data_IF_280506252940
#
_entry.id   IF_280506252940
#
_cell.length_a   1.000
_cell.length_b   1.000
_cell.length_c   1.000
_cell.angle_alpha   90.00
_cell.angle_beta   90.00
_cell.angle_gamma   90.00
#
_symmetry.space_group_name_H-M   'P 1'
#
loop_
_entity.id
_entity.type
_entity.pdbx_description
1 polymer ?
#
# COMPACT_ATOMS: atom_id res chain seq x y z
N UNK A 1 -76.28 20.73 44.07
CA UNK A 1 -75.11 19.80 44.73
C UNK A 1 -74.22 19.21 43.99
N UNK A 2 -72.90 20.04 44.23
CA UNK A 2 -71.80 19.72 44.27
C UNK A 2 -71.21 18.19 44.00
N UNK A 3 -70.03 17.79 43.42
CA UNK A 3 -68.58 18.85 43.69
C UNK A 3 -67.26 18.42 42.94
N UNK A 4 -66.78 19.11 41.53
CA UNK A 4 -65.10 18.65 41.86
C UNK A 4 -64.41 18.06 42.21
N UNK A 5 -63.92 17.00 41.24
CA UNK A 5 -62.49 16.38 41.23
C UNK A 5 -61.70 17.35 40.18
N UNK A 6 -60.28 18.05 40.50
CA UNK A 6 -59.32 18.47 39.82
C UNK A 6 -58.39 17.58 39.60
N UNK A 7 -57.32 18.58 38.31
CA UNK A 7 -56.28 17.63 38.37
C UNK A 7 -56.05 16.52 37.69
N UNK A 8 -55.04 16.43 36.84
CA UNK A 8 -53.45 16.86 36.64
C UNK A 8 -52.87 17.25 34.95
N UNK A 9 -52.79 17.91 34.60
CA UNK A 9 -52.01 18.34 33.54
C UNK A 9 -50.59 18.06 34.42
N UNK A 10 -49.61 17.68 33.45
CA UNK A 10 -47.88 17.57 33.62
C UNK A 10 -47.21 16.17 33.55
N UNK A 11 -46.54 16.19 32.29
CA UNK A 11 -45.16 15.83 32.17
C UNK A 11 -45.51 14.82 30.63
N UNK A 12 -45.47 16.08 29.55
CA UNK A 12 -45.39 15.62 28.35
C UNK A 12 -43.89 16.08 27.49
N UNK A 13 -43.02 16.67 28.50
CA UNK A 13 -41.98 17.16 28.25
C UNK A 13 -40.61 16.53 27.82
N UNK A 14 -40.61 15.01 28.16
CA UNK A 14 -39.30 14.43 28.74
C UNK A 14 -39.29 13.06 27.63
N UNK A 15 -39.20 13.20 26.33
CA UNK A 15 -38.74 12.44 25.79
C UNK A 15 -38.61 12.87 24.28
N UNK A 16 -38.53 13.97 23.94
CA UNK A 16 -37.68 14.68 23.20
C UNK A 16 -35.97 15.16 23.24
N UNK A 17 -35.62 15.14 24.62
CA UNK A 17 -33.98 15.22 24.57
C UNK A 17 -33.38 13.67 24.75
N UNK A 18 -33.94 12.70 24.36
CA UNK A 18 -33.64 11.36 24.83
C UNK A 18 -33.26 10.47 23.43
N UNK A 19 -33.96 11.19 22.25
CA UNK A 19 -33.94 10.72 20.89
C UNK A 19 -32.84 11.07 19.94
N UNK A 20 -32.18 12.32 20.06
CA UNK A 20 -31.08 12.92 19.64
C UNK A 20 -29.73 12.47 19.73
N UNK A 21 -30.05 12.33 21.59
CA UNK A 21 -28.58 11.32 21.79
C UNK A 21 -28.02 9.96 21.60
N UNK A 22 -29.36 9.72 21.22
CA UNK A 22 -28.88 8.17 20.63
C UNK A 22 -29.04 8.29 19.18
N UNK A 23 -29.37 9.02 18.51
CA UNK A 23 -29.04 9.62 17.13
C UNK A 23 -27.40 9.64 16.79
N UNK A 24 -26.78 10.21 17.34
CA UNK A 24 -25.60 10.69 17.23
C UNK A 24 -24.55 9.46 17.50
N UNK A 25 -24.55 9.03 18.48
CA UNK A 25 -23.57 7.35 19.14
C UNK A 25 -23.64 6.57 17.87
N UNK A 26 -25.17 5.94 17.58
CA UNK A 26 -25.76 5.22 16.31
C UNK A 26 -24.43 5.43 14.86
N UNK A 27 -24.82 6.40 14.84
CA UNK A 27 -24.47 7.06 13.37
C UNK A 27 -23.07 6.85 13.75
N UNK A 28 -22.11 7.10 14.59
CA UNK A 28 -20.46 7.19 14.81
C UNK A 28 -20.33 5.69 15.11
N UNK A 29 -20.87 4.97 15.63
CA UNK A 29 -20.76 3.80 15.63
C UNK A 29 -20.62 2.87 14.74
N UNK A 30 -21.49 3.34 13.19
CA UNK A 30 -21.73 3.01 12.29
C UNK A 30 -21.14 3.22 11.27
N UNK A 31 -20.27 4.50 11.83
CA UNK A 31 -19.23 5.02 10.76
C UNK A 31 -18.06 4.45 11.25
N UNK A 32 -17.61 4.07 12.40
CA UNK A 32 -16.70 3.35 12.80
C UNK A 32 -16.42 1.54 12.33
N UNK A 33 -17.54 0.92 12.53
CA UNK A 33 -17.89 -0.39 12.03
C UNK A 33 -17.58 -0.71 10.28
N UNK A 34 -17.98 0.59 9.69
CA UNK A 34 -18.06 1.12 8.42
C UNK A 34 -16.38 1.10 8.09
N UNK A 35 -15.56 1.93 9.16
CA UNK A 35 -13.92 1.89 8.22
C UNK A 35 -13.07 0.63 9.02
N UNK A 36 -13.64 0.09 9.55
CA UNK A 36 -13.10 -1.60 10.43
C UNK A 36 -13.35 -2.25 9.16
N UNK A 37 -14.54 -1.70 8.65
CA UNK A 37 -15.22 -2.90 7.35
C UNK A 37 -14.36 -2.31 6.06
N UNK A 38 -13.76 -1.71 5.75
CA UNK A 38 -12.92 -1.17 4.72
C UNK A 38 -11.25 -1.54 4.91
N UNK A 39 -10.97 -2.24 5.93
CA UNK A 39 -9.64 -2.65 5.71
C UNK A 39 -9.90 -4.24 5.76
N UNK A 40 -10.40 -4.53 4.79
CA UNK A 40 -9.73 -6.23 4.42
C UNK A 40 -8.65 -6.54 4.40
N UNK A 41 -7.84 -6.88 5.58
CA UNK A 41 -6.89 -7.73 5.89
C UNK A 41 -6.91 -8.71 4.90
N UNK A 42 -6.26 -8.50 3.92
CA UNK A 42 -6.51 -9.82 3.15
C UNK A 42 -6.27 -11.28 3.49
N UNK A 43 -6.84 -12.06 2.91
CA UNK A 43 -6.63 -13.59 4.09
C UNK A 43 -4.83 -13.59 4.54
N UNK A 44 -5.01 -14.74 5.16
CA UNK A 44 -3.79 -14.84 5.76
C UNK A 44 -3.00 -15.16 5.58
N UNK A 45 -1.83 -14.21 4.75
CA UNK A 45 -1.25 -15.39 3.97
C UNK A 45 -0.04 -15.84 5.26
N UNK A 46 -0.16 -17.23 5.73
CA UNK A 46 0.53 -17.81 5.94
C UNK A 46 2.31 -17.61 6.06
N UNK A 47 2.70 -17.23 4.81
CA UNK A 47 4.28 -16.99 4.42
C UNK A 47 3.84 -15.99 3.78
N UNK A 48 5.09 -14.63 4.24
CA UNK A 48 5.59 -13.91 3.63
C UNK A 48 6.05 -13.93 2.48
N UNK A 49 6.48 -13.02 1.33
CA UNK A 49 6.60 -13.40 -0.13
C UNK A 49 8.31 -12.43 0.19
N UNK A 50 8.65 -12.96 1.01
CA UNK A 50 10.64 -12.79 0.65
C UNK A 50 11.39 -13.86 -0.20
N UNK A 51 12.39 -13.01 -0.90
CA UNK A 51 13.15 -14.39 -1.48
C UNK A 51 14.52 -13.57 -1.14
N UNK A 52 15.54 -14.40 -1.90
CA UNK A 52 16.89 -14.18 -1.90
C UNK A 52 17.15 -13.71 -3.50
N UNK A 53 16.54 -14.15 -4.40
CA UNK A 53 17.00 -13.80 -5.80
C UNK A 53 15.60 -13.22 -6.55
N UNK A 54 15.75 -12.73 -8.04
CA UNK A 54 15.16 -12.30 -8.67
C UNK A 54 14.37 -13.14 -9.47
N UNK A 55 14.98 -14.14 -9.79
CA UNK A 55 14.35 -15.86 -10.15
C UNK A 55 13.56 -16.63 -9.35
N UNK A 56 13.80 -16.33 -7.87
CA UNK A 56 12.63 -16.82 -7.34
C UNK A 56 11.61 -15.84 -7.51
N UNK A 57 11.34 -14.75 -7.02
CA UNK A 57 10.86 -13.59 -7.01
C UNK A 57 9.83 -13.18 -8.14
N UNK A 58 10.43 -13.53 -8.73
CA UNK A 58 9.93 -13.28 -10.76
C UNK A 58 10.47 -13.91 -11.81
N UNK A 59 9.64 -15.69 -11.59
CA UNK A 59 10.27 -16.53 -12.52
C UNK A 59 9.73 -15.84 -13.87
N UNK A 60 9.12 -15.38 -14.48
CA UNK A 60 8.74 -15.15 -15.64
C UNK A 60 9.55 -14.58 -16.27
N UNK A 61 9.82 -14.59 -17.13
CA UNK A 61 10.81 -13.59 -18.02
C UNK A 61 10.28 -13.10 -18.65
N UNK A 62 8.88 -12.99 -19.15
CA UNK A 62 8.36 -12.90 -20.37
C UNK A 62 7.42 -11.47 -20.15
N UNK A 63 6.88 -11.46 -18.75
CA UNK A 63 6.39 -10.41 -18.24
C UNK A 63 7.51 -9.30 -17.59
N UNK A 64 7.51 -8.30 -17.79
CA UNK A 64 8.07 -7.02 -17.59
C UNK A 64 7.93 -6.99 -16.12
N UNK A 65 8.90 -6.87 -15.43
CA UNK A 65 9.33 -6.19 -13.95
C UNK A 65 9.96 -5.37 -13.81
N UNK A 66 9.24 -4.12 -12.63
CA UNK A 66 9.63 -3.14 -11.98
C UNK A 66 10.41 -3.54 -10.54
N UNK A 67 11.45 -3.27 -10.67
CA UNK A 67 12.35 -3.13 -9.59
C UNK A 67 12.41 -2.16 -8.73
N UNK A 68 12.23 -2.11 -7.51
CA UNK A 68 12.49 -0.79 -6.38
C UNK A 68 13.13 -1.24 -5.24
N UNK A 69 14.44 -0.20 -5.46
CA UNK A 69 15.44 -0.45 -4.48
C UNK A 69 14.90 0.38 -3.32
N UNK A 70 15.11 -0.36 -1.84
CA UNK A 70 14.49 0.49 -0.85
C UNK A 70 14.99 0.47 0.27
N UNK A 71 15.44 1.08 1.35
CA UNK A 71 15.34 0.39 2.86
C UNK A 71 14.32 1.19 3.99
N UNK A 72 14.24 -0.18 4.35
CA UNK A 72 13.22 0.25 5.97
C UNK A 72 12.90 1.00 6.56
N UNK A 73 14.77 2.27 6.36
CA UNK A 73 14.38 3.55 7.16
C UNK A 73 14.67 4.47 6.23
N UNK A 74 13.76 4.56 5.32
CA UNK A 74 13.99 5.65 4.34
C UNK A 74 12.14 5.71 3.72
N UNK A 75 11.80 6.72 3.95
CA UNK A 75 10.21 6.87 4.29
C UNK A 75 9.93 7.44 2.85
N UNK A 76 10.82 8.17 2.00
CA UNK A 76 10.51 8.68 0.30
C UNK A 76 10.51 7.44 -0.44
N UNK A 77 11.31 6.04 0.26
CA UNK A 77 11.67 5.01 -0.42
C UNK A 77 10.28 4.19 -0.75
N UNK A 78 9.69 4.53 1.00
CA UNK A 78 8.46 3.50 0.65
C UNK A 78 7.16 4.22 0.11
N UNK A 79 7.11 5.62 0.04
CA UNK A 79 6.11 6.50 -0.62
C UNK A 79 6.00 5.96 -2.23
N UNK A 80 7.58 6.40 -2.86
CA UNK A 80 7.56 5.41 -3.86
C UNK A 80 7.32 4.03 -4.32
N UNK A 81 7.78 3.19 -3.53
CA UNK A 81 6.98 2.07 -3.37
C UNK A 81 5.71 1.90 -3.14
N UNK A 82 4.72 2.67 -2.68
CA UNK A 82 3.65 2.50 -2.65
C UNK A 82 2.59 2.91 -3.83
N UNK A 83 3.15 3.79 -4.08
CA UNK A 83 2.83 4.71 -5.20
C UNK A 83 3.04 3.62 -6.44
N UNK A 84 3.68 3.32 -6.81
CA UNK A 84 4.16 2.72 -7.94
C UNK A 84 3.22 1.03 -8.28
N UNK A 85 3.39 0.72 -6.47
CA UNK A 85 1.92 -0.30 -6.58
C UNK A 85 1.22 0.04 -6.91
N UNK A 86 0.62 1.30 -6.56
CA UNK A 86 -1.01 1.25 -6.44
C UNK A 86 -1.49 2.10 -8.14
N UNK A 87 -0.27 2.62 -8.32
CA UNK A 87 -0.31 2.98 -10.02
C UNK A 87 -0.55 1.70 -11.10
N UNK A 88 0.40 0.74 -10.71
CA UNK A 88 0.35 -0.67 -11.68
C UNK A 88 -0.87 -1.06 -11.20
N UNK A 89 -1.67 -1.07 -10.11
CA UNK A 89 -2.75 -1.82 -9.53
C UNK A 89 -4.44 -1.20 -10.45
N UNK A 90 -4.13 0.01 -10.25
CA UNK A 90 -5.17 0.99 -10.26
C UNK A 90 -5.12 0.80 -11.89
N UNK A 91 -4.63 1.21 -12.95
CA UNK A 91 -4.45 0.88 -14.44
C UNK A 91 -4.31 -0.90 -14.58
N UNK A 92 -4.13 -1.93 -14.20
CA UNK A 92 -4.30 -3.24 -14.43
C UNK A 92 -3.51 -3.41 -15.35
N UNK A 93 -2.07 -2.88 -15.35
CA UNK A 93 -1.17 -3.27 -15.63
C UNK A 93 -0.38 -4.63 -15.69
N UNK A 94 0.26 -5.32 -16.59
CA UNK A 94 0.36 -6.51 -16.89
C UNK A 94 2.01 -6.44 -16.16
N UNK A 95 2.40 -6.25 -15.09
CA UNK A 95 3.76 -5.65 -14.91
C UNK A 95 3.97 -6.15 -13.69
N UNK A 96 5.10 -7.19 -13.20
CA UNK A 96 5.08 -7.39 -12.05
C UNK A 96 6.04 -6.48 -10.77
N UNK A 97 6.26 -6.26 -9.81
CA UNK A 97 6.91 -5.30 -9.09
C UNK A 97 7.20 -6.09 -8.04
N UNK A 98 8.68 -6.19 -7.88
CA UNK A 98 9.69 -6.50 -6.61
C UNK A 98 10.06 -5.11 -5.76
N UNK A 99 10.25 -5.41 -4.84
CA UNK A 99 10.91 -4.62 -3.64
C UNK A 99 12.24 -5.66 -3.73
N UNK A 100 13.57 -4.48 -3.39
CA UNK A 100 14.59 -4.95 -3.34
C UNK A 100 15.30 -3.93 -2.13
N UNK A 101 15.77 -4.68 -1.13
CA UNK A 101 16.40 -3.80 -0.09
C UNK A 101 17.73 -5.01 0.78
N UNK A 102 18.61 -4.06 0.47
CA UNK A 102 19.98 -4.99 1.52
C UNK A 102 19.76 -4.74 3.15
N UNK A 103 18.75 -4.85 3.45
CA UNK A 103 18.27 -5.06 5.20
C UNK A 103 17.93 -5.84 5.45
N UNK A 104 17.93 -5.84 6.85
CA UNK A 104 18.36 -7.65 7.64
C UNK A 104 16.65 -7.82 7.21
N UNK A 105 16.48 -9.33 7.02
CA UNK A 105 15.67 -10.02 6.62
C UNK A 105 14.28 -10.13 8.21
N UNK A 106 14.82 -9.55 9.28
CA UNK A 106 14.26 -9.73 10.41
C UNK A 106 12.85 -8.16 10.16
N UNK A 107 14.21 -6.99 10.04
CA UNK A 107 13.68 -5.50 9.31
C UNK A 107 12.66 -5.64 8.59
N UNK A 108 13.07 -6.49 7.25
CA UNK A 108 12.02 -6.41 6.41
C UNK A 108 10.81 -6.69 6.73
N UNK A 109 10.90 -8.60 7.63
CA UNK A 109 9.56 -8.93 7.67
C UNK A 109 9.12 -7.98 8.66
N UNK A 110 9.15 -7.02 9.39
CA UNK A 110 8.86 -5.89 10.10
C UNK A 110 7.84 -5.25 9.49
N UNK A 111 8.76 -4.88 8.75
CA UNK A 111 8.38 -3.46 7.41
C UNK A 111 7.00 -4.48 6.76
N UNK A 112 6.77 -5.28 6.40
CA UNK A 112 6.03 -6.11 5.60
C UNK A 112 5.00 -6.46 6.14
N UNK A 113 4.97 -6.64 7.80
CA UNK A 113 3.78 -6.51 8.54
C UNK A 113 3.22 -5.58 8.81
N UNK A 114 4.29 -4.42 9.31
CA UNK A 114 3.87 -3.06 9.59
C UNK A 114 2.61 -2.65 8.21
N UNK A 115 3.08 -2.52 7.04
CA UNK A 115 2.64 -1.95 6.43
C UNK A 115 1.83 -2.96 5.11
N UNK A 116 1.32 -4.00 5.62
CA UNK A 116 0.58 -5.13 5.16
C UNK A 116 0.99 -5.32 3.52
N UNK A 117 2.27 -5.76 3.00
CA UNK A 117 2.93 -5.56 1.98
C UNK A 117 3.39 -6.73 1.54
N UNK A 118 2.26 -7.70 0.72
CA UNK A 118 1.64 -9.14 0.42
C UNK A 118 2.97 -8.41 -0.97
N UNK A 119 3.63 -7.89 -1.73
CA UNK A 119 4.69 -8.05 -2.71
C UNK A 119 5.56 -8.55 -2.52
N UNK A 120 6.26 -9.63 -3.81
CA UNK A 120 7.70 -9.86 -3.57
C UNK A 120 8.69 -8.71 -3.07
N UNK A 121 9.70 -9.16 -1.89
CA UNK A 121 10.59 -8.46 -1.50
C UNK A 121 11.71 -9.45 -1.09
N UNK A 122 12.58 -8.97 -2.11
CA UNK A 122 14.20 -9.27 -1.89
C UNK A 122 15.09 -9.26 -0.65
N UNK A 123 15.17 -10.06 -0.22
CA UNK A 123 16.63 -9.73 1.01
C UNK A 123 18.38 -10.12 0.44
N UNK A 124 18.29 -9.06 -0.33
CA UNK A 124 19.54 -8.38 -0.87
C UNK A 124 20.49 -8.20 0.14
N UNK A 125 20.98 -8.99 0.97
CA UNK A 125 22.02 -8.24 2.19
C UNK A 125 23.22 -8.48 1.95
N UNK A 126 23.80 -9.38 0.79
CA UNK A 126 25.13 -9.13 0.16
C UNK A 126 25.24 -7.87 -0.89
N UNK A 127 24.10 -7.27 -1.31
CA UNK A 127 24.54 -6.30 -2.20
C UNK A 127 24.33 -6.87 -3.75
N UNK A 128 24.05 -7.80 -4.08
CA UNK A 128 24.53 -8.90 -5.23
C UNK A 128 23.24 -8.17 -6.48
N UNK A 129 22.62 -8.12 -6.10
CA UNK A 129 21.75 -7.45 -6.92
C UNK A 129 22.13 -5.61 -7.39
N UNK A 130 22.01 -5.44 -6.48
CA UNK A 130 22.99 -3.93 -6.25
C UNK A 130 23.45 -4.13 -7.11
N UNK A 131 24.78 -4.58 -7.16
CA UNK A 131 25.87 -4.56 -8.20
C UNK A 131 25.34 -4.87 -8.90
N UNK A 132 25.15 -5.77 -9.54
CA UNK A 132 24.49 -6.69 -10.86
C UNK A 132 23.48 -4.95 -11.52
N UNK A 133 22.87 -4.47 -11.03
CA UNK A 133 22.42 -3.16 -11.62
C UNK A 133 23.27 -1.89 -11.23
N UNK A 134 24.17 -2.15 -10.91
CA UNK A 134 24.91 -0.44 -10.63
C UNK A 134 24.11 0.59 -9.54
N UNK A 135 23.34 0.08 -8.86
CA UNK A 135 22.66 1.11 -8.04
C UNK A 135 23.20 1.44 -6.80
N UNK A 136 23.74 2.76 -6.65
CA UNK A 136 24.47 3.39 -5.41
C UNK A 136 23.74 3.86 -4.35
N UNK A 137 22.40 4.32 -4.60
CA UNK A 137 21.53 5.24 -3.69
C UNK A 137 20.26 4.30 -3.47
N UNK A 138 19.28 4.51 -2.80
CA UNK A 138 17.85 4.54 -2.73
C UNK A 138 17.17 5.82 -2.35
N UNK A 139 15.88 5.73 -3.07
CA UNK A 139 15.21 5.02 -3.75
C UNK A 139 15.82 5.33 -5.43
N UNK A 140 15.88 3.65 -5.81
CA UNK A 140 16.32 3.77 -7.67
C UNK A 140 15.36 2.61 -8.28
N UNK A 141 14.63 2.70 -9.49
CA UNK A 141 14.23 2.10 -9.92
C UNK A 141 14.42 1.61 -11.38
N UNK A 142 14.20 0.50 -11.53
CA UNK A 142 14.46 -0.23 -12.89
C UNK A 142 13.47 -1.12 -13.11
N UNK A 143 13.17 -1.29 -14.12
CA UNK A 143 12.09 -1.50 -15.66
C UNK A 143 12.62 -2.22 -16.13
N UNK A 144 12.27 -4.22 -16.21
CA UNK A 144 13.27 -4.80 -17.00
C UNK A 144 12.61 -5.76 -17.65
N UNK A 145 12.82 -6.48 -18.54
CA UNK A 145 11.67 -7.57 -19.71
C UNK A 145 13.32 -8.50 -19.88
N UNK A 146 12.76 -9.36 -18.83
CA UNK A 146 14.25 -10.23 -19.27
C UNK A 146 15.54 -9.47 -18.58
N UNK A 147 16.30 -9.65 -19.86
CA UNK A 147 17.77 -8.76 -19.39
C UNK A 147 17.89 -7.60 -20.04
N UNK A 148 16.75 -7.39 -20.66
CA UNK A 148 16.45 -5.90 -21.18
C UNK A 148 15.68 -4.96 -20.47
N UNK A 149 16.75 -3.68 -20.00
CA UNK A 149 16.29 -2.65 -19.17
C UNK A 149 15.51 -1.85 -20.00
N UNK A 150 14.51 -1.33 -19.90
CA UNK A 150 13.08 -0.59 -20.94
C UNK A 150 13.20 0.48 -19.91
N UNK A 151 13.02 1.07 -18.11
CA UNK A 151 13.67 2.14 -17.86
C UNK A 151 14.46 2.03 -16.96
N UNK A 152 15.73 2.89 -16.45
CA UNK A 152 16.57 3.20 -15.30
C UNK A 152 16.36 4.67 -14.71
N UNK A 153 16.31 4.73 -13.39
CA UNK A 153 16.33 5.74 -12.30
C UNK A 153 17.60 6.72 -13.36
N UNK A 154 17.27 7.66 -13.29
CA UNK A 154 18.21 9.25 -13.89
C UNK A 154 18.14 9.93 -12.65
N UNK A 155 19.56 10.12 -12.29
CA UNK A 155 20.23 11.58 -11.06
C UNK A 155 20.25 12.64 -11.42
N UNK A 156 20.11 12.77 -13.05
CA UNK A 156 19.80 14.21 -13.20
C UNK A 156 18.60 15.16 -13.47
N UNK A 157 17.56 13.74 -13.08
CA UNK A 157 15.99 14.44 -13.17
C UNK A 157 15.68 14.66 -11.77
N UNK A 158 14.48 15.73 -11.90
CA UNK A 158 13.60 15.43 -10.66
C UNK A 158 12.87 14.49 -10.14
N UNK A 159 12.55 14.18 -8.83
CA UNK A 159 11.74 12.96 -8.28
C UNK A 159 10.52 13.23 -9.19
N UNK A 160 9.75 14.09 -9.60
CA UNK A 160 8.43 14.61 -10.27
C UNK A 160 8.35 13.66 -11.95
N UNK A 161 9.81 14.17 -12.33
CA UNK A 161 10.02 13.66 -13.77
C UNK A 161 9.62 12.49 -13.70
N UNK A 162 11.26 12.00 -13.05
CA UNK A 162 11.58 10.61 -12.98
C UNK A 162 10.08 9.68 -12.64
N UNK A 163 9.30 9.90 -11.88
CA UNK A 163 7.72 9.03 -11.74
C UNK A 163 6.87 9.52 -12.64
N UNK A 164 6.92 10.48 -13.64
CA UNK A 164 6.20 11.06 -14.94
C UNK A 164 6.49 10.03 -15.95
N UNK A 165 7.90 10.04 -16.17
CA UNK A 165 8.96 9.12 -17.35
C UNK A 165 8.59 7.85 -16.90
N UNK A 166 8.56 7.21 -15.74
CA UNK A 166 8.42 6.04 -15.41
C UNK A 166 7.36 5.37 -15.71
N UNK A 167 6.06 6.29 -15.32
CA UNK A 167 4.39 6.23 -15.30
C UNK A 167 4.49 6.09 -16.88
N UNK A 168 4.88 6.94 -17.72
CA UNK A 168 4.33 6.59 -19.16
C UNK A 168 5.27 5.43 -19.60
N UNK A 169 6.29 4.75 -19.50
CA UNK A 169 7.30 3.75 -19.69
C UNK A 169 5.94 2.25 -19.12
N UNK A 170 5.55 2.53 -18.20
CA UNK A 170 4.67 1.44 -17.49
C UNK A 170 3.82 1.24 -18.44
N UNK A 171 2.50 2.59 -19.09
CA UNK A 171 1.43 2.32 -19.71
C UNK A 171 1.52 1.73 -20.91
N UNK A 172 3.03 2.03 -21.50
CA UNK A 172 3.20 2.31 -22.53
C UNK A 172 3.45 0.68 -22.85
N UNK A 173 3.94 -0.24 -22.14
CA UNK A 173 4.06 -1.65 -22.12
C UNK A 173 3.20 -2.70 -21.34
N UNK A 174 2.46 -1.54 -20.19
CA UNK A 174 1.77 -2.81 -19.22
C UNK A 174 0.24 -3.12 -19.80
N UNK A 175 0.05 -2.43 -21.15
CA UNK A 175 -1.71 -2.64 -21.67
C UNK A 175 -1.47 -3.63 -22.72
N UNK A 176 -0.74 -4.13 -22.84
CA UNK A 176 -0.17 -5.62 -24.04
C UNK A 176 -0.92 -7.20 -23.40
#
# INVERSE_FOLDING_TARGET
>A
MMGLVKSKMLRLGKVEGILKIVSSNIIQAILLLFVMSLFPCLPAQDKLPLFHSLEEAHPDKEMPVLLIFFSTRCHVCWEDLFEMKYFIESNNLKIGLVAVSYDREDELIRFMKKYCFYYPVICDLNKKIYRRFGVQDEPFWLLSLGDKILYRYNYFMTNEQRKEELKKCLTKIGIK
#
